data_IF_043691153593
#
_entry.id   IF_043691153593
#
_cell.length_a   1.000
_cell.length_b   1.000
_cell.length_c   1.000
_cell.angle_alpha   90.00
_cell.angle_beta   90.00
_cell.angle_gamma   90.00
#
_symmetry.space_group_name_H-M   'P 1'
#
loop_
_entity.id
_entity.type
_entity.pdbx_description
1 polymer ?
#
# COMPACT_ATOMS: atom_id res chain seq x y z
N UNK A 1 -13.38 -17.90 12.22
CA UNK A 1 -14.28 -18.16 13.49
C UNK A 1 -14.62 -16.22 13.71
N UNK A 2 -15.70 -15.89 14.34
CA UNK A 2 -16.13 -14.93 14.33
C UNK A 2 -15.71 -14.14 15.38
N UNK A 3 -14.98 -13.19 15.83
CA UNK A 3 -14.83 -12.51 16.71
C UNK A 3 -15.65 -11.68 17.17
N UNK A 4 -16.59 -11.85 18.48
CA UNK A 4 -17.40 -11.37 19.52
C UNK A 4 -17.00 -9.88 19.46
N UNK A 5 -17.72 -9.06 19.48
CA UNK A 5 -17.71 -7.44 19.40
C UNK A 5 -18.14 -7.29 21.41
N UNK A 6 -16.94 -7.26 21.80
CA UNK A 6 -16.87 -6.55 23.59
C UNK A 6 -17.06 -5.21 24.10
N UNK A 7 -18.31 -4.87 24.05
CA UNK A 7 -18.55 -3.64 25.08
C UNK A 7 -17.94 -3.41 25.96
N UNK A 8 -17.50 -2.42 26.24
CA UNK A 8 -16.80 -1.91 27.76
C UNK A 8 -18.17 -1.30 28.43
N UNK A 9 -18.91 -1.82 29.37
CA UNK A 9 -19.34 -1.22 30.33
C UNK A 9 -18.56 -0.29 31.45
N UNK A 10 -18.49 1.25 31.26
CA UNK A 10 -17.58 1.81 32.04
C UNK A 10 -18.26 1.87 33.74
N UNK A 11 -17.14 0.94 34.63
CA UNK A 11 -17.40 1.08 36.09
C UNK A 11 -17.20 2.83 36.78
N UNK A 12 -17.88 3.72 37.18
CA UNK A 12 -17.62 4.67 37.62
C UNK A 12 -17.27 4.56 39.30
N UNK A 13 -15.68 5.16 39.38
CA UNK A 13 -15.67 4.09 41.04
C UNK A 13 -15.23 6.24 40.99
N UNK A 14 -16.82 6.53 42.07
CA UNK A 14 -16.39 8.19 42.92
C UNK A 14 -15.26 8.26 43.74
N UNK A 15 -13.96 8.62 43.65
CA UNK A 15 -13.25 9.08 45.11
C UNK A 15 -13.94 10.92 44.91
N UNK A 16 -14.34 10.83 46.12
CA UNK A 16 -13.96 12.44 46.97
C UNK A 16 -12.60 12.85 47.40
N UNK A 17 -12.23 13.73 46.55
CA UNK A 17 -11.08 14.67 47.38
C UNK A 17 -11.08 16.20 47.11
N UNK A 18 -11.38 16.90 48.47
CA UNK A 18 -11.26 18.19 48.67
C UNK A 18 -10.55 19.28 47.81
N UNK A 19 -11.08 20.06 47.81
CA UNK A 19 -10.29 21.45 46.54
C UNK A 19 -8.97 22.40 47.41
N UNK A 20 -8.61 22.55 45.64
CA UNK A 20 -7.63 24.06 46.41
C UNK A 20 -8.31 24.35 45.01
N UNK A 21 -8.49 25.59 45.13
CA UNK A 21 -9.06 26.67 44.54
C UNK A 21 -7.44 27.55 43.98
N UNK A 22 -7.50 26.88 42.42
CA UNK A 22 -6.82 27.93 42.05
C UNK A 22 -7.18 28.02 40.35
N UNK A 23 -7.28 29.85 40.71
CA UNK A 23 -8.01 30.39 39.18
C UNK A 23 -7.20 30.14 37.96
N UNK A 24 -7.20 29.07 37.54
CA UNK A 24 -7.06 28.71 36.00
C UNK A 24 -7.94 28.99 35.26
N UNK A 25 -7.70 29.93 34.09
CA UNK A 25 -8.81 30.14 33.09
C UNK A 25 -8.86 29.03 32.05
N UNK A 26 -9.67 28.35 31.90
CA UNK A 26 -8.98 27.40 31.13
C UNK A 26 -8.82 27.82 29.96
N UNK A 27 -7.51 27.61 29.23
CA UNK A 27 -7.26 27.52 27.80
C UNK A 27 -8.17 26.66 26.75
N UNK A 28 -8.52 27.38 25.63
CA UNK A 28 -9.23 26.80 24.71
C UNK A 28 -8.66 25.67 24.37
N UNK A 29 -9.10 24.73 24.66
CA UNK A 29 -9.07 23.12 24.01
C UNK A 29 -9.18 23.88 22.64
N UNK A 30 -8.36 24.10 21.51
CA UNK A 30 -8.21 24.14 19.96
C UNK A 30 -8.95 22.53 19.59
N UNK A 31 -10.52 22.78 19.54
CA UNK A 31 -11.47 22.10 18.96
C UNK A 31 -10.61 21.68 17.23
N UNK A 32 -9.89 20.22 17.42
CA UNK A 32 -9.54 20.03 16.18
C UNK A 32 -11.21 19.53 15.40
N UNK A 33 -11.30 20.45 14.58
CA UNK A 33 -12.58 20.64 14.02
C UNK A 33 -12.83 19.01 13.25
N UNK A 34 -13.24 17.98 13.30
CA UNK A 34 -12.95 16.78 12.40
C UNK A 34 -13.83 17.26 11.05
N UNK A 35 -12.43 16.61 10.23
CA UNK A 35 -12.69 16.96 8.73
C UNK A 35 -14.15 16.47 8.07
N UNK A 36 -14.99 17.32 7.45
CA UNK A 36 -16.13 16.83 7.38
C UNK A 36 -15.61 15.44 6.26
N UNK A 37 -17.42 14.43 6.17
CA UNK A 37 -16.78 13.32 5.22
C UNK A 37 -16.47 13.17 3.85
N UNK A 38 -16.43 14.64 3.00
CA UNK A 38 -16.29 14.84 1.52
C UNK A 38 -14.83 14.96 1.77
N UNK A 39 -14.21 15.91 2.79
CA UNK A 39 -12.80 16.11 2.76
C UNK A 39 -12.30 14.82 3.59
N UNK A 40 -12.96 14.01 4.35
CA UNK A 40 -12.39 12.75 4.64
C UNK A 40 -11.79 11.84 3.61
N UNK A 41 -13.29 11.66 2.51
CA UNK A 41 -13.36 11.16 1.10
C UNK A 41 -12.19 11.77 0.37
N UNK A 42 -11.64 12.57 -0.11
CA UNK A 42 -10.61 13.51 -0.79
C UNK A 42 -9.10 13.19 -0.21
N UNK A 43 -9.26 12.98 1.17
CA UNK A 43 -7.81 12.68 1.76
C UNK A 43 -7.57 10.83 1.77
N UNK A 44 -8.57 10.41 1.70
CA UNK A 44 -8.02 8.64 1.74
C UNK A 44 -8.15 9.07 0.14
N UNK A 45 -8.55 8.76 -0.52
CA UNK A 45 -8.66 9.10 -2.35
C UNK A 45 -7.20 9.25 -2.92
N UNK A 46 -6.82 10.96 -1.90
CA UNK A 46 -5.53 11.56 -2.65
C UNK A 46 -4.45 10.98 -2.14
N UNK A 47 -4.72 10.13 -0.75
CA UNK A 47 -3.78 8.89 -0.07
C UNK A 47 -3.60 7.70 -0.66
N UNK A 48 -4.59 7.05 -1.27
CA UNK A 48 -4.38 5.85 -2.09
C UNK A 48 -3.58 6.03 -3.47
N UNK A 49 -4.51 7.44 -4.17
CA UNK A 49 -3.54 7.57 -5.77
C UNK A 49 -1.86 7.68 -5.65
N UNK A 50 -1.25 8.43 -4.40
CA UNK A 50 -0.17 9.09 -4.01
C UNK A 50 0.25 7.26 -3.90
N UNK A 51 -0.04 6.31 -2.73
CA UNK A 51 0.60 4.94 -2.95
C UNK A 51 0.85 4.28 -4.24
N UNK A 52 -0.47 4.28 -4.81
CA UNK A 52 -0.68 3.34 -5.76
C UNK A 52 0.37 4.13 -6.89
N UNK A 53 0.73 5.09 -6.72
CA UNK A 53 1.88 5.71 -8.06
C UNK A 53 3.25 5.36 -7.45
N UNK A 54 3.96 5.66 -6.24
CA UNK A 54 4.68 5.14 -6.03
C UNK A 54 5.45 3.42 -5.94
N UNK A 55 3.68 2.94 -5.31
CA UNK A 55 3.83 1.16 -5.52
C UNK A 55 4.43 0.83 -6.93
N UNK A 56 3.54 1.34 -7.73
CA UNK A 56 3.67 1.07 -9.53
C UNK A 56 5.16 1.42 -9.93
N UNK A 57 5.50 2.14 -9.90
CA UNK A 57 7.53 2.77 -10.17
C UNK A 57 8.06 1.83 -9.53
N UNK A 58 8.11 1.21 -8.09
CA UNK A 58 8.39 0.48 -7.82
C UNK A 58 8.26 -1.19 -8.26
N UNK A 59 7.14 -1.41 -8.27
CA UNK A 59 7.15 -2.82 -9.14
C UNK A 59 6.98 -2.89 -10.28
N UNK A 60 7.25 -2.02 -11.06
CA UNK A 60 8.08 -1.94 -12.75
C UNK A 60 9.26 -1.72 -12.88
N UNK A 61 10.08 -1.08 -11.79
CA UNK A 61 11.56 -1.08 -11.77
C UNK A 61 12.80 -2.06 -11.26
N UNK A 62 11.49 -3.04 -10.59
CA UNK A 62 12.46 -3.96 -10.02
C UNK A 62 11.75 -5.12 -10.28
N UNK A 63 11.08 -5.44 -11.20
CA UNK A 63 10.48 -6.53 -11.65
C UNK A 63 11.44 -7.69 -12.24
N UNK A 64 12.50 -7.50 -12.78
CA UNK A 64 14.03 -8.58 -13.02
C UNK A 64 14.06 -9.08 -11.64
N UNK A 65 14.03 -8.40 -10.19
CA UNK A 65 14.30 -9.14 -8.98
C UNK A 65 13.24 -9.50 -8.01
N UNK A 66 11.98 -9.52 -8.71
CA UNK A 66 10.74 -10.30 -8.07
C UNK A 66 10.59 -11.66 -8.30
N UNK A 67 10.70 -12.71 -6.89
CA UNK A 67 10.45 -13.74 -7.44
C UNK A 67 9.19 -14.46 -8.19
N UNK A 68 8.16 -13.51 -8.02
CA UNK A 68 6.63 -13.74 -8.87
C UNK A 68 6.57 -12.20 -9.37
N UNK A 69 6.33 -12.39 -11.07
CA UNK A 69 6.29 -11.40 -11.75
C UNK A 69 4.31 -12.00 -12.74
N UNK A 70 4.45 -10.74 -12.57
CA UNK A 70 2.60 -10.51 -13.30
C UNK A 70 2.58 -9.85 -14.25
N UNK A 71 1.58 -9.98 -15.44
CA UNK A 71 1.28 -8.69 -16.56
C UNK A 71 0.24 -8.15 -15.48
N UNK A 72 0.44 -7.14 -15.32
CA UNK A 72 -0.30 -5.54 -14.92
C UNK A 72 -0.87 -4.71 -15.29
N UNK A 73 -1.87 -3.97 -15.37
CA UNK A 73 -2.51 -2.97 -15.77
C UNK A 73 -1.59 -2.05 -15.11
N UNK A 74 -1.63 -1.84 -14.17
CA UNK A 74 -1.32 -1.03 -13.36
C UNK A 74 -2.26 0.20 -13.11
N UNK A 75 -3.38 0.32 -12.21
CA UNK A 75 -4.46 0.72 -11.45
C UNK A 75 -4.53 0.35 -10.22
N UNK A 76 -5.41 1.68 -9.43
CA UNK A 76 -6.23 1.09 -8.71
C UNK A 76 -7.70 0.91 -8.15
N UNK A 77 -7.97 -0.04 -8.16
CA UNK A 77 -9.85 -0.24 -8.49
C UNK A 77 -10.25 0.04 -7.23
N UNK A 78 -11.62 0.49 -7.22
CA UNK A 78 -12.17 0.64 -6.04
C UNK A 78 -13.80 0.18 -6.08
N UNK A 79 -14.41 -0.37 -5.03
CA UNK A 79 -16.08 -0.52 -5.72
C UNK A 79 -17.38 0.37 -4.61
N UNK A 80 -18.52 0.51 -4.44
CA UNK A 80 -19.30 1.15 -3.95
C UNK A 80 -19.39 0.11 -2.33
N UNK A 81 -19.42 -1.05 -2.35
CA UNK A 81 -19.29 -1.75 -1.09
C UNK A 81 -18.18 -1.89 -0.28
N UNK A 82 -16.92 -1.61 -1.08
CA UNK A 82 -15.97 -1.13 0.24
C UNK A 82 -16.27 -0.05 1.19
N UNK A 83 -16.78 0.77 0.63
CA UNK A 83 -17.19 2.52 2.18
C UNK A 83 -18.29 2.17 2.27
N UNK A 84 -17.85 2.35 3.60
CA UNK A 84 -19.15 2.77 5.02
C UNK A 84 -20.68 3.25 4.57
N UNK A 85 -21.38 3.08 5.39
CA UNK A 85 -22.81 3.92 5.00
C UNK A 85 -22.08 5.42 5.12
N UNK A 86 -21.96 6.08 5.52
CA UNK A 86 -21.52 7.20 5.64
C UNK A 86 -20.61 8.30 4.50
N UNK A 87 -19.62 7.13 3.64
CA UNK A 87 -19.00 7.49 2.71
C UNK A 87 -19.02 7.55 1.27
N UNK A 88 -20.06 6.02 1.41
CA UNK A 88 -20.61 5.08 0.24
C UNK A 88 -21.63 6.13 -0.90
N UNK A 89 -22.28 6.97 -0.16
CA UNK A 89 -23.07 7.96 -1.52
C UNK A 89 -22.45 8.71 -1.80
N UNK A 90 -21.27 9.49 -1.08
CA UNK A 90 -19.98 10.22 -1.73
C UNK A 90 -19.38 9.93 -2.74
N UNK A 91 -18.91 8.66 -2.41
CA UNK A 91 -18.17 7.42 -3.37
C UNK A 91 -18.86 7.50 -5.03
N UNK A 92 -20.23 7.03 -4.92
CA UNK A 92 -20.96 6.91 -5.84
C UNK A 92 -21.47 8.07 -7.04
N UNK A 93 -21.89 8.84 -5.95
CA UNK A 93 -22.33 10.35 -6.55
C UNK A 93 -20.75 10.66 -7.32
N UNK A 94 -19.68 10.61 -6.77
CA UNK A 94 -18.35 10.92 -7.47
C UNK A 94 -17.63 10.62 -8.21
N UNK A 95 -17.49 9.11 -8.26
CA UNK A 95 -17.05 8.31 -8.99
C UNK A 95 -17.83 7.56 -10.07
N UNK A 96 -19.71 7.64 -10.01
CA UNK A 96 -20.30 6.78 -10.65
C UNK A 96 -19.92 5.30 -10.49
N UNK A 97 -19.74 4.98 -9.22
CA UNK A 97 -19.85 2.95 -8.51
C UNK A 97 -20.97 2.97 -8.52
N UNK A 98 -20.75 1.56 -8.93
CA UNK A 98 -22.12 0.69 -8.87
C UNK A 98 -22.14 -0.65 -8.46
N UNK A 99 -22.56 -0.79 -7.32
CA UNK A 99 -22.11 -2.33 -6.40
C UNK A 99 -20.65 -2.42 -6.35
N UNK A 100 -20.21 -3.84 -7.02
CA UNK A 100 -19.32 -4.60 -6.80
C UNK A 100 -18.19 -4.06 -8.21
N UNK A 101 -18.97 -3.80 -8.86
CA UNK A 101 -18.27 -3.10 -10.50
C UNK A 101 -16.52 -2.79 -9.80
N UNK A 102 -15.92 -2.60 -10.48
CA UNK A 102 -14.24 -2.13 -10.68
C UNK A 102 -14.83 -0.74 -11.14
N UNK A 103 -14.41 0.40 -9.92
CA UNK A 103 -14.10 1.65 -10.56
C UNK A 103 -12.73 2.06 -10.94
N UNK A 104 -12.41 2.23 -12.05
CA UNK A 104 -11.01 3.01 -11.36
C UNK A 104 -11.05 4.24 -10.71
N UNK A 105 -9.81 4.01 -9.66
CA UNK A 105 -9.42 5.33 -8.59
C UNK A 105 -8.38 5.71 -9.03
N UNK A 106 -7.39 5.16 -9.34
CA UNK A 106 -6.08 5.36 -10.13
C UNK A 106 -5.46 4.60 -11.47
N UNK A 107 -5.03 5.48 -12.37
CA UNK A 107 -4.02 4.94 -13.54
C UNK A 107 -2.91 5.54 -13.40
N UNK A 108 -1.59 4.73 -12.20
CA UNK A 108 -0.58 5.59 -12.45
C UNK A 108 0.60 6.07 -13.48
N UNK A 109 0.94 7.61 -13.75
CA UNK A 109 1.56 7.44 -14.62
C UNK A 109 2.49 6.66 -15.64
N UNK A 110 2.52 6.30 -16.99
CA UNK A 110 2.86 5.21 -17.63
C UNK A 110 2.63 4.24 -17.53
N UNK A 111 1.82 3.92 -16.56
CA UNK A 111 1.13 2.22 -16.67
C UNK A 111 0.09 2.35 -17.88
N UNK A 112 0.50 0.85 -18.13
CA UNK A 112 -0.96 0.29 -19.23
C UNK A 112 -2.34 0.63 -18.99
N UNK A 113 -2.66 1.25 -18.40
CA UNK A 113 -4.12 1.74 -17.64
C UNK A 113 -3.95 3.12 -18.03
N UNK A 114 -3.14 3.84 -17.74
CA UNK A 114 -3.03 5.30 -18.36
C UNK A 114 -3.01 5.71 -19.66
N UNK A 115 -2.10 4.71 -20.40
CA UNK A 115 -1.59 4.75 -21.48
C UNK A 115 -2.35 4.10 -22.31
N UNK A 116 -3.61 3.54 -22.07
CA UNK A 116 -5.03 3.41 -22.57
C UNK A 116 -5.97 3.96 -22.64
N UNK A 117 -5.94 5.03 -21.82
CA UNK A 117 -6.68 6.68 -21.29
C UNK A 117 -7.58 6.18 -20.48
N UNK A 118 -7.62 5.27 -19.03
CA UNK A 118 -8.26 4.78 -18.39
C UNK A 118 -7.84 6.18 -17.58
N UNK A 119 -9.06 6.72 -16.44
CA UNK A 119 -9.07 7.58 -15.79
C UNK A 119 -9.88 7.64 -14.45
N UNK A 120 -9.81 8.15 -13.53
CA UNK A 120 -11.06 7.99 -12.36
C UNK A 120 -12.07 8.17 -12.61
N UNK A 121 -12.72 7.81 -12.42
CA UNK A 121 -14.12 7.81 -12.55
C UNK A 121 -14.66 6.53 -13.64
N UNK A 122 -13.95 6.12 -14.18
CA UNK A 122 -14.29 4.94 -15.57
C UNK A 122 -14.63 4.13 -14.26
N UNK A 123 -16.04 3.19 -14.83
CA UNK A 123 -16.50 2.25 -14.29
C UNK A 123 -16.42 0.79 -15.36
N UNK A 124 -16.03 -0.15 -14.75
CA UNK A 124 -15.53 -1.24 -15.67
C UNK A 124 -16.80 -2.12 -15.87
N UNK A 125 -17.52 -2.54 -16.60
CA UNK A 125 -18.49 -3.17 -17.03
C UNK A 125 -18.49 -4.65 -17.49
N UNK A 126 -17.22 -4.69 -18.29
CA UNK A 126 -16.94 -6.35 -18.88
C UNK A 126 -15.53 -6.29 -18.95
N UNK A 127 -14.89 -7.56 -18.89
CA UNK A 127 -13.55 -7.52 -19.85
C UNK A 127 -13.78 -8.84 -20.73
N UNK A 128 -13.59 -8.57 -22.16
CA UNK A 128 -12.88 -9.19 -23.16
C UNK A 128 -14.51 -9.68 -23.59
N UNK A 129 -15.47 -9.19 -23.54
CA UNK A 129 -16.89 -9.43 -23.81
C UNK A 129 -17.80 -9.76 -23.09
N UNK A 130 -17.22 -9.81 -21.25
CA UNK A 130 -17.70 -10.73 -20.42
C UNK A 130 -18.09 -9.82 -18.83
N UNK A 131 -19.24 -9.81 -19.02
CA UNK A 131 -19.93 -8.57 -17.89
C UNK A 131 -19.42 -9.05 -16.73
N UNK A 132 -18.79 -8.06 -15.96
CA UNK A 132 -18.49 -8.62 -14.27
C UNK A 132 -19.50 -8.29 -13.76
N UNK A 133 -19.60 -8.77 -12.64
CA UNK A 133 -20.96 -9.18 -11.50
C UNK A 133 -20.73 -7.63 -10.73
N UNK A 134 -21.90 -6.97 -10.73
CA UNK A 134 -22.27 -5.85 -9.87
C UNK A 134 -22.12 -6.48 -8.44
N UNK A 135 -22.65 -7.65 -8.07
CA UNK A 135 -22.60 -8.59 -6.83
C UNK A 135 -24.11 -7.99 -6.21
N UNK A 136 -24.55 -7.70 -4.80
CA UNK A 136 -25.58 -7.40 -3.93
C UNK A 136 -25.37 -6.39 -3.09
N UNK A 137 -26.14 -5.20 -3.12
CA UNK A 137 -25.98 -4.29 -1.81
C UNK A 137 -25.87 -4.89 -0.74
N UNK A 138 -25.24 -4.22 0.05
CA UNK A 138 -25.22 -4.63 1.32
C UNK A 138 -24.16 -4.17 2.37
N UNK A 139 -23.98 -4.92 3.32
CA UNK A 139 -22.81 -4.56 4.28
C UNK A 139 -21.95 -3.88 3.71
N UNK A 140 -20.87 -3.42 4.79
CA UNK A 140 -19.30 -2.73 3.78
C UNK A 140 -18.60 -4.60 3.68
N UNK A 141 -18.01 -4.61 2.30
CA UNK A 141 -17.05 -5.65 2.16
C UNK A 141 -16.43 -5.68 1.25
N UNK A 142 -15.54 -5.66 0.59
CA UNK A 142 -14.14 -6.00 -0.19
C UNK A 142 -14.28 -7.40 -1.39
N UNK A 143 -15.51 -8.35 -0.90
CA UNK A 143 -15.10 -9.71 -0.80
C UNK A 143 -15.71 -10.00 -2.66
N UNK A 144 -16.79 -9.05 -3.15
CA UNK A 144 -17.16 -8.58 -5.02
C UNK A 144 -16.60 -7.72 -5.63
N UNK A 145 -15.49 -6.78 -5.15
CA UNK A 145 -14.43 -6.46 -5.65
C UNK A 145 -13.45 -7.04 -6.01
N UNK A 146 -13.21 -8.08 -5.06
CA UNK A 146 -11.72 -8.99 -5.40
C UNK A 146 -12.14 -10.17 -5.85
N UNK A 147 -13.83 -10.61 -6.18
CA UNK A 147 -14.26 -11.57 -7.06
C UNK A 147 -13.63 -10.62 -8.73
N UNK A 148 -14.42 -9.64 -8.96
CA UNK A 148 -13.69 -8.82 -9.95
C UNK A 148 -12.35 -8.59 -10.82
N UNK A 149 -11.57 -8.52 -9.93
CA UNK A 149 -10.19 -7.99 -9.38
C UNK A 149 -9.70 -9.12 -10.48
N UNK A 150 -10.14 -10.46 -9.49
CA UNK A 150 -9.43 -11.54 -9.88
C UNK A 150 -10.05 -12.50 -11.72
N UNK A 151 -11.00 -11.63 -11.83
CA UNK A 151 -11.06 -12.00 -13.48
C UNK A 151 -10.39 -10.88 -14.46
N UNK A 152 -10.53 -9.80 -13.94
CA UNK A 152 -9.63 -8.86 -14.49
C UNK A 152 -8.06 -9.42 -14.64
N UNK A 153 -7.27 -9.89 -13.94
CA UNK A 153 -6.13 -10.23 -13.39
C UNK A 153 -5.91 -11.43 -14.54
N UNK A 154 -6.96 -12.58 -14.12
CA UNK A 154 -7.15 -13.56 -15.37
C UNK A 154 -6.91 -13.61 -17.07
N UNK A 155 -7.69 -12.23 -17.22
CA UNK A 155 -7.47 -11.44 -18.25
C UNK A 155 -6.40 -11.04 -18.76
N UNK A 156 -5.81 -10.39 -17.95
CA UNK A 156 -4.64 -9.41 -18.17
C UNK A 156 -3.13 -10.62 -18.20
N UNK A 157 -3.20 -12.15 -17.90
CA UNK A 157 -2.13 -12.64 -17.96
C UNK A 157 -2.21 -13.05 -19.23
N UNK A 158 -3.32 -12.83 -20.07
CA UNK A 158 -3.29 -13.50 -21.53
C UNK A 158 -2.43 -12.69 -22.57
N UNK A 159 -1.94 -11.21 -22.00
CA UNK A 159 -1.20 -10.27 -22.87
C UNK A 159 -2.10 -9.19 -23.40
N UNK A 160 -3.56 -8.89 -23.70
CA UNK A 160 -4.14 -8.39 -24.03
C UNK A 160 -5.52 -8.24 -23.40
N UNK A 161 -5.97 -6.91 -23.17
CA UNK A 161 -7.23 -6.77 -22.32
C UNK A 161 -7.96 -6.23 -23.14
N UNK A 162 -9.12 -6.49 -23.55
CA UNK A 162 -10.13 -5.32 -23.85
C UNK A 162 -11.07 -5.39 -22.54
N UNK A 163 -11.27 -3.49 -22.04
CA UNK A 163 -12.33 -3.42 -21.32
C UNK A 163 -13.70 -2.67 -21.73
N UNK A 164 -14.89 -2.94 -21.59
CA UNK A 164 -16.04 -2.25 -21.96
C UNK A 164 -15.81 -0.80 -20.63
N UNK A 165 -15.87 -0.46 -20.46
CA UNK A 165 -16.17 1.02 -19.37
C UNK A 165 -17.12 2.03 -19.53
N UNK A 166 -17.40 2.48 -18.94
CA UNK A 166 -18.56 3.81 -18.36
C UNK A 166 -18.11 5.29 -17.55
N UNK A 167 -17.89 6.21 -18.66
CA UNK A 167 -17.57 7.29 -17.72
C UNK A 167 -18.85 8.42 -18.15
N UNK A 168 -18.76 9.28 -17.08
CA UNK A 168 -19.95 10.41 -17.19
C UNK A 168 -21.03 9.57 -18.24
N UNK A 169 -21.56 8.53 -17.85
CA UNK A 169 -22.82 7.88 -18.69
C UNK A 169 -22.45 7.58 -20.33
N UNK A 170 -21.43 7.77 -20.69
CA UNK A 170 -20.91 7.02 -22.23
C UNK A 170 -20.15 5.71 -22.03
N UNK A 171 -20.50 5.30 -22.80
CA UNK A 171 -19.75 3.74 -22.81
C UNK A 171 -18.79 3.29 -23.48
N UNK A 172 -17.62 2.97 -23.64
CA UNK A 172 -16.55 3.27 -24.50
C UNK A 172 -15.95 1.69 -24.07
N UNK A 173 -15.28 1.63 -25.36
CA UNK A 173 -14.22 0.18 -24.95
C UNK A 173 -12.58 0.39 -25.21
N UNK A 174 -12.33 -0.09 -24.57
CA UNK A 174 -10.36 0.49 -24.39
C UNK A 174 -9.82 -0.81 -24.20
N UNK A 175 -8.37 -1.01 -25.05
CA UNK A 175 -7.65 -1.70 -24.60
C UNK A 175 -6.65 -1.82 -24.44
N UNK A 176 -6.02 -2.62 -23.14
CA UNK A 176 -5.01 -2.63 -22.34
C UNK A 176 -3.84 -3.65 -22.89
N UNK A 177 -2.51 -3.24 -22.56
CA UNK A 177 -1.62 -3.90 -23.12
C UNK A 177 -0.85 -4.39 -21.84
N UNK A 178 -0.86 -5.32 -20.84
CA UNK A 178 -0.37 -5.28 -19.81
C UNK A 178 1.02 -5.38 -19.60
N UNK A 179 1.97 -4.95 -18.76
CA UNK A 179 3.11 -5.19 -18.73
C UNK A 179 3.96 -6.02 -17.15
N UNK A 180 5.10 -6.64 -17.65
CA UNK A 180 5.51 -7.25 -16.27
C UNK A 180 5.84 -6.45 -15.45
N UNK A 181 5.47 -6.67 -13.98
CA UNK A 181 5.72 -5.88 -12.96
C UNK A 181 5.83 -7.25 -11.81
N UNK A 182 6.38 -6.54 -10.97
CA UNK A 182 6.29 -7.89 -9.36
C UNK A 182 4.60 -7.69 -9.21
N UNK A 183 4.27 -9.34 -8.86
CA UNK A 183 3.07 -9.32 -8.41
C UNK A 183 2.68 -8.89 -6.72
N UNK A 184 2.90 -8.24 -6.19
CA UNK A 184 2.29 -7.97 -5.43
C UNK A 184 1.81 -6.04 -5.46
N UNK A 185 0.16 -5.74 -5.21
CA UNK A 185 -0.41 -4.92 -4.80
C UNK A 185 -0.35 -4.48 -3.88
N UNK A 186 -0.33 -2.91 -3.72
CA UNK A 186 -0.48 -2.40 -2.28
C UNK A 186 -1.47 -1.94 -2.18
N UNK A 187 -2.28 -2.04 -0.97
CA UNK A 187 -3.41 -1.59 -0.31
C UNK A 187 -3.39 -0.30 1.38
N UNK A 188 -4.09 0.16 0.78
CA UNK A 188 -4.26 1.12 2.31
C UNK A 188 -5.16 0.59 2.91
N UNK A 189 -4.55 0.19 4.05
CA UNK A 189 -5.24 0.30 5.64
C UNK A 189 -5.81 1.38 6.54
N UNK A 190 -7.19 1.75 6.92
CA UNK A 190 -8.19 2.83 7.30
C UNK A 190 -7.84 2.29 8.52
N UNK A 191 -7.11 2.73 9.53
CA UNK A 191 -6.75 2.36 10.59
C UNK A 191 -6.50 2.98 11.50
N UNK A 192 -5.72 4.44 11.16
CA UNK A 192 -4.54 5.40 11.96
C UNK A 192 -3.52 4.98 12.69
N UNK A 193 -2.81 3.68 12.27
CA UNK A 193 -2.09 3.19 12.80
C UNK A 193 -0.23 3.13 12.22
N UNK A 194 0.81 3.43 12.76
CA UNK A 194 2.01 3.23 11.69
C UNK A 194 2.29 2.47 12.02
N UNK A 195 1.67 1.55 10.61
CA UNK A 195 1.92 -0.28 10.26
C UNK A 195 2.25 -0.08 8.80
N UNK A 196 3.09 -0.42 8.44
CA UNK A 196 3.12 -1.34 7.09
C UNK A 196 3.30 -3.11 7.31
N UNK A 197 2.87 -3.98 6.62
CA UNK A 197 3.40 -5.59 6.14
C UNK A 197 3.10 -6.07 5.15
N UNK A 198 4.14 -7.07 4.64
CA UNK A 198 3.65 -7.86 3.19
C UNK A 198 2.68 -9.31 3.77
N UNK A 199 2.31 -9.79 2.80
CA UNK A 199 1.43 -11.05 3.61
C UNK A 199 1.83 -12.45 2.49
N UNK A 200 2.69 -11.56 1.42
CA UNK A 200 3.21 -12.60 0.19
C UNK A 200 1.97 -12.36 -0.67
N UNK A 201 1.23 -12.06 -0.60
CA UNK A 201 0.76 -11.44 -2.21
C UNK A 201 0.10 -10.08 -2.43
N UNK A 202 0.13 -9.22 -1.15
CA UNK A 202 0.07 -7.72 -0.89
C UNK A 202 0.89 -7.27 -0.30
N UNK A 203 1.35 -6.26 -0.33
CA UNK A 203 1.78 -5.49 0.84
C UNK A 203 0.69 -4.24 1.28
N UNK A 204 -0.01 -3.80 2.68
CA UNK A 204 -0.44 -3.39 3.20
C UNK A 204 0.42 -2.21 3.51
N UNK A 205 0.08 -0.64 3.46
CA UNK A 205 0.04 0.42 4.27
C UNK A 205 -0.94 1.16 5.10
N UNK A 206 -0.71 1.16 6.54
CA UNK A 206 -2.12 1.94 6.73
C UNK A 206 -1.98 3.55 6.72
N UNK A 207 -2.89 4.15 6.81
CA UNK A 207 -3.38 5.72 6.17
C UNK A 207 -2.56 6.82 7.09
N UNK A 208 -2.48 5.96 8.63
CA UNK A 208 -0.87 6.83 9.16
C UNK A 208 0.48 6.71 8.83
N UNK A 209 0.75 5.11 8.74
CA UNK A 209 1.90 5.50 8.24
C UNK A 209 2.23 6.03 6.76
N UNK A 210 1.04 5.87 5.69
CA UNK A 210 1.33 6.75 4.62
C UNK A 210 1.69 8.09 4.70
N UNK A 211 0.36 8.38 5.37
CA UNK A 211 0.44 9.93 5.85
C UNK A 211 1.38 10.21 6.74
N UNK A 212 2.37 9.34 7.38
CA UNK A 212 3.53 10.03 8.01
C UNK A 212 4.68 10.33 7.16
N UNK A 213 4.55 9.70 6.17
CA UNK A 213 5.85 9.98 4.96
C UNK A 213 5.87 11.48 3.85
N UNK A 214 6.83 12.59 4.67
CA UNK A 214 6.43 13.70 4.36
C UNK A 214 6.35 14.03 2.20
N UNK A 215 7.09 13.10 1.86
CA UNK A 215 7.44 12.99 -0.14
C UNK A 215 7.14 11.97 -0.43
N UNK A 216 6.88 11.76 -1.68
CA UNK A 216 6.96 10.33 -2.40
C UNK A 216 8.45 9.40 -2.50
N UNK A 217 9.81 9.80 -1.79
CA UNK A 217 10.94 9.33 -2.09
C UNK A 217 10.79 8.87 -0.23
N UNK A 218 10.17 9.27 0.61
CA UNK A 218 10.24 8.81 2.00
C UNK A 218 9.39 7.44 2.06
N UNK A 219 8.04 7.64 0.95
CA UNK A 219 7.30 6.55 1.03
C UNK A 219 7.07 5.76 0.48
N UNK A 220 8.32 5.79 -0.81
CA UNK A 220 9.24 4.53 -1.46
C UNK A 220 9.90 4.10 -0.90
N UNK A 221 10.37 4.44 0.58
CA UNK A 221 11.33 3.73 1.64
C UNK A 221 10.54 2.61 2.22
N UNK A 222 9.31 3.46 2.83
CA UNK A 222 8.46 2.04 3.19
C UNK A 222 7.58 1.17 2.66
N UNK A 223 7.49 1.61 1.48
CA UNK A 223 6.48 0.60 0.56
C UNK A 223 8.21 -0.32 -0.36
N UNK A 224 9.16 0.22 -0.50
CA UNK A 224 10.90 -0.76 -1.08
C UNK A 224 11.15 -1.32 0.50
N UNK A 225 10.67 -1.25 1.33
CA UNK A 225 11.27 -2.33 2.45
C UNK A 225 10.10 -3.09 2.84
N UNK A 226 8.72 -2.84 2.59
CA UNK A 226 7.53 -4.15 2.64
C UNK A 226 7.81 -5.45 1.18
N UNK A 227 8.59 -4.63 0.07
CA UNK A 227 8.71 -4.96 -1.45
C UNK A 227 10.17 -6.16 -1.14
N UNK A 228 10.52 -5.62 -0.41
CA UNK A 228 11.99 -6.11 -0.01
C UNK A 228 11.71 -7.43 0.81
N UNK A 229 10.59 -7.67 1.76
CA UNK A 229 10.32 -8.85 2.36
C UNK A 229 10.11 -9.82 1.40
N UNK A 230 8.82 -9.37 0.56
CA UNK A 230 8.43 -10.38 -0.64
C UNK A 230 9.91 -10.55 -1.78
N UNK A 231 10.86 -9.83 -1.82
CA UNK A 231 11.71 -10.26 -3.03
C UNK A 231 12.97 -11.39 -1.86
N UNK A 232 12.64 -10.74 -0.43
CA UNK A 232 14.03 -11.73 0.52
C UNK A 232 13.32 -12.95 0.95
N UNK A 233 12.57 -12.97 0.73
CA UNK A 233 11.68 -14.06 1.68
C UNK A 233 10.91 -15.43 1.16
N UNK A 234 11.29 -15.42 -0.21
CA UNK A 234 10.84 -16.10 -0.91
C UNK A 234 10.13 -17.60 -0.42
N UNK A 235 9.07 -17.37 -0.04
CA UNK A 235 8.02 -18.45 0.67
C UNK A 235 7.58 -19.28 -0.54
N UNK A 236 8.33 -20.38 -0.15
CA UNK A 236 7.66 -21.45 -1.38
C UNK A 236 6.06 -21.74 -0.94
N UNK A 237 4.87 -20.70 -1.86
CA UNK A 237 3.98 -20.52 -1.53
C UNK A 237 2.57 -21.82 -2.44
N UNK A 238 2.76 -22.69 -2.72
CA UNK A 238 2.16 -23.21 -2.98
C UNK A 238 0.56 -23.00 -3.71
N UNK A 239 0.16 -21.64 -4.34
CA UNK A 239 -1.02 -21.22 -5.03
C UNK A 239 -0.79 -19.55 -5.68
N UNK A 240 0.27 -19.01 -5.98
CA UNK A 240 0.16 -18.46 -7.13
C UNK A 240 0.09 -19.31 -8.65
N UNK A 241 -1.17 -19.73 -8.60
CA UNK A 241 -1.60 -20.59 -10.28
C UNK A 241 -1.17 -19.80 -11.49
N UNK A 242 0.39 -20.86 -11.71
CA UNK A 242 0.58 -20.70 -12.89
C UNK A 242 1.80 -20.24 -13.85
N UNK A 243 2.86 -19.17 -12.25
CA UNK A 243 4.27 -18.40 -12.48
C UNK A 243 5.05 -19.61 -11.92
N UNK A 244 5.74 -19.78 -12.48
CA UNK A 244 7.13 -20.64 -12.41
C UNK A 244 8.11 -19.48 -12.00
N UNK A 245 8.16 -19.30 -10.59
CA UNK A 245 9.00 -18.56 -10.22
C UNK A 245 10.66 -18.47 -10.53
N UNK A 246 11.90 -17.80 -10.84
CA UNK A 246 12.88 -18.08 -10.22
C UNK A 246 13.10 -18.20 -9.00
N UNK A 247 14.09 -19.32 -8.49
CA UNK A 247 14.37 -19.67 -7.12
C UNK A 247 15.61 -18.95 -7.51
N UNK A 248 15.45 -17.75 -6.47
CA UNK A 248 16.78 -16.82 -6.16
C UNK A 248 17.69 -17.22 -4.99
N UNK A 249 17.70 -18.61 -5.00
CA UNK A 249 17.87 -19.40 -3.57
C UNK A 249 19.15 -18.55 -3.94
N UNK A 250 19.94 -17.85 -3.53
CA UNK A 250 21.28 -17.10 -3.26
C UNK A 250 21.34 -16.36 -2.29
N UNK A 251 19.78 -16.26 -1.83
CA UNK A 251 19.21 -15.07 -1.17
C UNK A 251 18.05 -15.61 0.09
N UNK A 252 17.93 -16.79 0.01
CA UNK A 252 16.73 -16.85 0.66
C UNK A 252 17.10 -18.12 2.24
N UNK A 253 18.29 -18.26 2.31
CA UNK A 253 18.72 -19.55 3.40
C UNK A 253 18.60 -18.94 4.63
N UNK A 254 17.26 -18.40 5.58
CA UNK A 254 17.01 -18.98 7.25
C UNK A 254 16.43 -17.89 7.52
N UNK A 255 15.40 -17.70 8.37
CA UNK A 255 14.98 -17.61 9.57
C UNK A 255 13.86 -17.45 10.00
N UNK A 256 13.00 -17.80 11.34
CA UNK A 256 12.19 -17.10 12.07
C UNK A 256 12.88 -15.80 12.86
N UNK A 257 12.07 -15.24 13.16
CA UNK A 257 12.76 -13.89 13.88
C UNK A 257 14.08 -13.63 13.74
N UNK A 258 14.12 -12.57 12.97
CA UNK A 258 15.45 -12.87 12.94
C UNK A 258 15.73 -11.15 12.33
N UNK A 259 16.81 -10.51 13.20
CA UNK A 259 17.34 -8.93 12.69
C UNK A 259 18.08 -8.90 11.56
N UNK A 260 18.66 -10.29 11.20
CA UNK A 260 18.82 -10.16 9.73
C UNK A 260 17.90 -9.89 8.38
N UNK A 261 16.79 -10.58 8.56
CA UNK A 261 15.86 -10.57 7.51
C UNK A 261 15.36 -9.13 8.36
N UNK A 262 15.14 -8.22 8.89
CA UNK A 262 14.83 -7.01 9.09
C UNK A 262 16.14 -5.87 8.35
N UNK A 263 17.40 -6.22 8.75
CA UNK A 263 18.44 -5.56 7.97
C UNK A 263 18.89 -5.54 6.90
N UNK A 264 18.44 -6.94 6.18
CA UNK A 264 18.95 -7.59 4.82
C UNK A 264 17.42 -6.59 4.00
N UNK A 265 15.95 -6.47 4.46
CA UNK A 265 15.43 -5.78 3.72
C UNK A 265 14.87 -4.29 4.02
N UNK A 266 16.08 -3.73 4.92
CA UNK A 266 16.01 -1.80 4.71
C UNK A 266 17.35 -1.83 3.48
N UNK A 267 18.41 -2.85 3.28
CA UNK A 267 19.37 -2.81 2.46
C UNK A 267 19.04 -2.91 1.48
N UNK A 268 18.01 -3.93 1.15
CA UNK A 268 17.36 -4.37 -0.43
C UNK A 268 16.51 -3.09 -0.64
N UNK A 269 15.43 -2.55 0.36
CA UNK A 269 14.75 -1.51 0.23
C UNK A 269 15.49 -0.05 -0.54
N UNK A 270 16.48 -0.29 0.00
CA UNK A 270 17.15 0.86 -1.12
C UNK A 270 17.19 0.97 -2.19
N UNK A 271 18.07 -0.49 -2.59
CA UNK A 271 18.81 -1.07 -3.61
C UNK A 271 17.24 -0.69 -4.58
N UNK A 272 16.16 -1.21 -4.25
CA UNK A 272 14.78 -0.80 -4.73
C UNK A 272 14.29 0.56 -5.04
N UNK A 273 14.58 1.27 -4.19
CA UNK A 273 13.84 2.52 -4.11
C UNK A 273 14.66 3.66 -5.18
N UNK A 274 16.32 3.22 -4.92
CA UNK A 274 17.59 3.22 -6.05
C UNK A 274 17.18 3.17 -7.66
N UNK A 275 16.63 1.63 -7.75
CA UNK A 275 16.25 1.96 -9.18
C UNK A 275 15.17 2.06 -9.43
N UNK A 276 13.75 2.31 -8.74
CA UNK A 276 12.70 2.80 -9.65
C UNK A 276 13.03 4.37 -9.27
N UNK A 277 14.60 5.42 -9.54
CA UNK A 277 14.25 6.46 -9.32
C UNK A 277 14.03 7.52 -8.30
N UNK A 278 14.08 7.09 -7.08
CA UNK A 278 13.52 7.36 -5.70
C UNK A 278 14.73 7.97 -5.05
N UNK A 279 14.71 9.30 -4.10
CA UNK A 279 15.78 9.32 -3.33
C UNK A 279 16.03 8.15 -2.05
N UNK A 280 17.29 7.04 -2.43
CA UNK A 280 17.44 6.35 -1.29
C UNK A 280 17.55 7.30 -0.01
N UNK A 281 18.12 8.21 -0.20
CA UNK A 281 18.53 9.08 1.35
C UNK A 281 17.65 9.92 2.25
N UNK A 282 16.64 9.92 1.15
CA UNK A 282 15.08 9.64 2.03
C UNK A 282 14.62 8.82 3.21
N UNK A 283 15.31 7.73 3.11
CA UNK A 283 15.14 6.73 4.19
C UNK A 283 15.52 7.35 5.37
N UNK A 284 16.66 7.75 5.61
CA UNK A 284 17.15 8.49 6.45
C UNK A 284 16.60 9.52 7.57
N UNK A 285 15.69 10.79 6.63
CA UNK A 285 14.94 11.71 6.93
C UNK A 285 13.96 10.80 7.49
N UNK A 286 13.15 9.68 6.54
CA UNK A 286 12.02 9.05 7.10
C UNK A 286 12.28 8.55 8.25
N UNK A 287 13.62 7.86 8.85
CA UNK A 287 13.77 6.98 9.70
C UNK A 287 13.86 8.02 11.26
N UNK A 288 14.24 8.97 11.20
CA UNK A 288 14.13 10.55 12.28
C UNK A 288 12.52 10.53 12.23
N UNK A 289 11.88 10.70 11.50
CA UNK A 289 10.33 11.24 11.17
C UNK A 289 9.62 10.27 11.88
N UNK A 290 9.47 9.19 11.98
CA UNK A 290 9.03 7.52 12.65
C UNK A 290 9.47 7.84 14.01
N UNK A 291 10.77 7.53 14.16
CA UNK A 291 11.16 8.03 15.74
C UNK A 291 10.64 9.01 16.66
N UNK A 292 10.27 10.34 16.09
CA UNK A 292 9.29 11.42 16.41
C UNK A 292 8.21 11.22 16.62
N UNK A 293 7.45 10.38 15.82
CA UNK A 293 6.23 10.02 15.53
C UNK A 293 5.38 8.95 16.73
N UNK A 294 6.42 7.98 16.82
CA UNK A 294 6.76 6.72 17.58
C UNK A 294 8.01 6.36 18.52
N UNK A 295 7.48 7.06 19.63
CA UNK A 295 8.45 6.75 20.72
C UNK A 295 9.04 5.60 20.69
N UNK A 296 8.10 4.31 20.64
CA UNK A 296 8.60 2.48 20.75
C UNK A 296 9.91 2.63 19.41
N UNK A 297 10.12 3.26 18.18
CA UNK A 297 11.04 3.12 17.34
C UNK A 297 12.40 3.54 18.09
N UNK A 298 12.26 4.56 19.33
CA UNK A 298 13.72 4.80 19.74
C UNK A 298 14.66 3.56 20.36
N UNK A 299 13.63 2.17 20.40
CA UNK A 299 14.41 1.59 21.08
C UNK A 299 14.15 -0.16 20.17
N UNK A 300 14.96 -0.93 20.32
CA UNK A 300 14.58 -2.54 19.83
C UNK A 300 13.54 -2.99 19.97
N UNK A 301 12.83 -3.34 18.52
CA UNK A 301 11.49 -4.45 19.15
C UNK A 301 11.29 -5.72 19.02
N UNK A 302 11.06 -6.32 19.57
CA UNK A 302 11.14 -8.26 19.27
C UNK A 302 9.35 -8.39 19.15
N UNK A 303 8.74 -8.34 17.86
CA UNK A 303 7.68 -9.03 17.85
C UNK A 303 7.39 -10.26 16.62
N UNK A 304 6.18 -10.96 16.38
CA UNK A 304 6.30 -11.83 15.67
C UNK A 304 6.97 -11.64 14.29
N UNK A 305 6.94 -10.52 13.69
CA UNK A 305 7.22 -10.36 13.05
C UNK A 305 8.84 -10.52 12.67
N UNK A 306 9.36 -10.06 14.14
CA UNK A 306 10.91 -10.08 13.76
C UNK A 306 11.47 -9.47 14.86
N UNK A 307 12.71 -8.96 14.93
CA UNK A 307 13.79 -8.07 15.62
C UNK A 307 13.52 -6.75 14.48
N UNK A 308 13.50 -5.70 15.39
CA UNK A 308 13.37 -4.52 14.80
C UNK A 308 14.62 -3.48 15.45
N UNK A 309 15.60 -3.31 14.77
CA UNK A 309 16.77 -2.55 15.61
C UNK A 309 16.09 -0.64 15.39
N UNK A 310 16.46 -0.45 16.32
CA UNK A 310 16.04 1.35 16.71
C UNK A 310 16.18 2.27 15.48
N UNK A 311 15.73 3.54 15.18
CA UNK A 311 15.77 4.36 14.16
C UNK A 311 16.88 4.38 14.27
N UNK A 312 17.93 5.00 14.88
CA UNK A 312 19.20 5.50 15.41
C UNK A 312 20.16 4.33 14.61
N UNK A 313 19.70 3.18 15.52
CA UNK A 313 20.94 2.20 14.78
C UNK A 313 20.65 1.72 13.05
N UNK A 314 19.06 1.77 13.08
CA UNK A 314 19.17 1.56 11.49
C UNK A 314 19.26 2.62 10.52
N UNK A 315 19.15 4.23 10.86
CA UNK A 315 19.92 5.31 10.05
C UNK A 315 21.51 4.92 10.37
N UNK A 316 22.15 4.57 11.30
CA UNK A 316 23.80 4.20 10.86
C UNK A 316 24.18 3.29 9.67
N UNK A 317 23.55 1.86 9.94
CA UNK A 317 23.05 0.65 9.08
C UNK A 317 23.50 0.90 7.73
N UNK A 318 22.64 2.56 7.32
CA UNK A 318 21.79 2.52 6.24
C UNK A 318 23.18 3.29 5.42
N UNK A 319 24.05 4.11 5.91
CA UNK A 319 25.11 4.75 5.20
C UNK A 319 26.15 4.13 4.53
N UNK A 320 26.34 3.44 4.88
CA UNK A 320 27.76 2.30 4.15
C UNK A 320 26.76 1.62 2.79
N UNK A 321 25.33 1.13 3.09
CA UNK A 321 24.65 0.92 1.74
C UNK A 321 24.39 2.14 0.81
N UNK A 322 23.94 3.18 1.55
CA UNK A 322 23.84 4.27 0.75
C UNK A 322 25.19 4.94 -0.10
N UNK A 323 26.41 4.50 0.28
CA UNK A 323 27.72 4.99 -0.78
C UNK A 323 27.77 3.83 -1.47
N UNK A 324 27.54 2.70 -1.37
CA UNK A 324 27.61 1.36 -1.99
C UNK A 324 26.86 2.25 -3.57
N UNK A 325 25.51 2.17 -3.43
CA UNK A 325 24.51 2.79 -4.65
C UNK A 325 25.12 4.14 -5.17
N UNK A 326 25.58 4.93 -4.16
CA UNK A 326 26.16 6.07 -5.16
C UNK A 326 27.46 5.28 -5.64
N UNK A 327 28.30 5.06 -5.58
CA UNK A 327 29.34 4.41 -6.42
C UNK A 327 28.91 3.59 -7.21
N UNK A 328 28.02 2.61 -7.08
CA UNK A 328 27.42 1.88 -8.47
C UNK A 328 26.69 2.96 -9.52
N UNK A 329 25.98 3.90 -9.15
CA UNK A 329 25.61 4.65 -9.78
C UNK A 329 26.27 5.70 -10.56
N UNK A 330 27.58 6.15 -10.24
CA UNK A 330 28.33 7.06 -10.61
C UNK A 330 29.30 6.22 -11.55
N UNK A 331 29.64 5.16 -11.31
CA UNK A 331 30.17 3.72 -12.56
C UNK A 331 29.35 3.46 -13.78
N UNK A 332 27.98 3.98 -13.19
CA UNK A 332 27.24 3.36 -14.34
C UNK A 332 26.73 1.46 -14.26
N UNK A 333 26.83 1.66 -13.24
CA UNK A 333 26.43 -0.35 -12.52
C UNK A 333 25.26 -0.79 -12.20
N UNK A 334 24.78 -2.05 -12.41
CA UNK A 334 23.65 -2.79 -12.46
C UNK A 334 23.72 -1.98 -10.80
N UNK A 335 22.27 -1.74 -10.37
CA UNK A 335 21.73 -1.19 -9.08
C UNK A 335 21.46 -2.90 -8.59
N UNK A 336 21.96 -3.80 -7.92
CA UNK A 336 22.10 -4.85 -7.07
C UNK A 336 22.74 -4.97 -5.95
N UNK A 337 21.93 -5.55 -4.84
CA UNK A 337 22.97 -5.64 -3.75
C UNK A 337 23.92 -6.55 -3.55
#
# INVERSE_FOLDING_TARGET
>A
MPIRARTLAAVVVLGLAPGLACCGHPAPKAGVVEAGPEARLDALNALDIRVANVSWRLAVANAELCPVVRTRAGWTLQSASQYGAELRPLAVARYGLDGDLPGVLAAPPGSPADQAGLSRGDLILAVDGRPLERGQDGAESYEGLQANIAVLDAAAARGRVELKVRRDGVERVVTIRPQAACAYPTEVEVTGALRSRADGRYIFISDGMAGLAADDDQLAFILGHELAHAVLEHRTQPDVTGVRGASNWAISMTKGLSIRSEADADRMGLFLVARAGFDPYKAVEFLTRYEQADGRASYAQINAGGVYENASGRRRALQPVLANIADLKAADRALIP
#
